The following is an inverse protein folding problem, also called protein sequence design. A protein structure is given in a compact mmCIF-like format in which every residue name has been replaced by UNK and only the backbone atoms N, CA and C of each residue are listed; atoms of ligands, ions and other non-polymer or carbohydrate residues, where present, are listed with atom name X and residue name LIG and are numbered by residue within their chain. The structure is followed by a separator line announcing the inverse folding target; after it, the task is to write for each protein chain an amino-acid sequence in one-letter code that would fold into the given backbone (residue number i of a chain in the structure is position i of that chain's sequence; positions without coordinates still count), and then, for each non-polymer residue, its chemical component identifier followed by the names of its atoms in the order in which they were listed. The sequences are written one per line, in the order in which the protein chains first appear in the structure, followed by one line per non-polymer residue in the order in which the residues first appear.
data_IF_556706750687
#
_entry.id   IF_556706750687
#
_cell.length_a   1.000
_cell.length_b   1.000
_cell.length_c   1.000
_cell.angle_alpha   90.00
_cell.angle_beta   90.00
_cell.angle_gamma   90.00
#
_symmetry.space_group_name_H-M   'P 1'
#
loop_
_entity.id
_entity.type
_entity.pdbx_description
1 polymer ?
#
# COMPACT_ATOMS: atom_id res chain seq x y z
N UNK A 1 -20.58 8.40 13.27
CA UNK A 1 -18.86 8.76 13.53
C UNK A 1 -18.77 7.86 14.35
N UNK A 2 -17.05 7.68 13.83
CA UNK A 2 -16.20 6.29 15.11
C UNK A 2 -15.22 8.05 15.84
N UNK A 3 -15.78 7.85 17.47
CA UNK A 3 -15.68 8.67 18.13
C UNK A 3 -14.17 8.22 19.01
N UNK A 4 -14.25 6.86 18.95
CA UNK A 4 -12.78 6.16 20.09
C UNK A 4 -11.51 6.40 19.08
N UNK A 5 -10.37 6.86 19.64
CA UNK A 5 -9.00 6.81 19.13
C UNK A 5 -8.50 5.15 18.89
N UNK A 6 -8.53 4.37 20.01
CA UNK A 6 -8.25 3.46 19.62
C UNK A 6 -8.57 2.57 18.16
N UNK A 7 -10.58 2.61 18.39
CA UNK A 7 -10.99 2.25 17.13
C UNK A 7 -10.44 2.84 15.81
N UNK A 8 -10.56 3.90 15.78
CA UNK A 8 -9.57 4.80 14.54
C UNK A 8 -9.00 4.19 14.40
N UNK A 9 -7.13 3.91 15.27
CA UNK A 9 -6.10 3.75 14.91
C UNK A 9 -6.43 2.34 14.60
N UNK A 10 -6.84 1.53 14.97
CA UNK A 10 -7.17 -0.44 14.18
C UNK A 10 -8.07 -0.18 12.69
N UNK A 11 -8.98 0.70 12.29
CA UNK A 11 -9.13 1.30 11.30
C UNK A 11 -8.27 1.67 10.43
N UNK A 12 -7.35 2.67 10.62
CA UNK A 12 -5.95 3.18 10.22
C UNK A 12 -5.12 2.24 9.39
N UNK A 13 -4.78 1.16 10.85
CA UNK A 13 -3.84 -0.28 10.40
C UNK A 13 -4.57 -0.87 9.19
N UNK A 14 -5.99 -1.30 9.32
CA UNK A 14 -6.63 -2.33 8.67
C UNK A 14 -6.23 -1.49 7.17
N UNK A 15 -7.12 -0.29 6.81
CA UNK A 15 -6.52 0.55 5.91
C UNK A 15 -5.44 0.48 4.96
N UNK A 16 -4.88 0.31 6.11
CA UNK A 16 -2.35 0.75 5.58
C UNK A 16 -2.56 -0.76 5.24
N UNK A 17 -2.80 -1.64 5.79
CA UNK A 17 -2.89 -3.25 5.70
C UNK A 17 -3.21 -3.26 4.16
N UNK A 18 -4.46 -3.08 4.02
CA UNK A 18 -5.32 -3.42 2.74
C UNK A 18 -4.74 -2.74 1.41
N UNK A 19 -4.22 -1.38 1.61
CA UNK A 19 -3.40 -0.22 0.89
C UNK A 19 -2.21 -1.05 0.35
N UNK A 20 -1.56 -1.49 1.10
CA UNK A 20 -0.21 -2.33 1.31
C UNK A 20 -0.60 -3.71 0.48
N UNK A 21 -1.24 -4.49 0.12
CA UNK A 21 -2.02 -5.51 -0.28
C UNK A 21 -2.42 -5.38 -1.57
N UNK A 22 -3.31 -4.39 -2.03
CA UNK A 22 -3.52 -4.31 -3.31
C UNK A 22 -2.01 -3.32 -3.75
N UNK A 23 -1.18 -2.64 -3.58
CA UNK A 23 -0.10 -1.80 -4.20
C UNK A 23 0.33 -3.02 -4.64
N UNK A 24 0.65 -4.14 -4.09
CA UNK A 24 1.44 -5.37 -3.76
C UNK A 24 0.70 -5.92 -5.06
N UNK A 25 -0.33 -6.63 -4.65
CA UNK A 25 -1.37 -7.60 -5.97
C UNK A 25 -1.35 -6.90 -7.33
N UNK A 26 -1.29 -5.37 -7.54
CA UNK A 26 -0.84 -4.19 -8.76
C UNK A 26 0.41 -4.80 -9.20
N UNK A 27 1.41 -4.78 -8.52
CA UNK A 27 3.26 -4.92 -8.70
C UNK A 27 2.82 -6.09 -9.57
N UNK A 28 2.36 -7.42 -8.58
CA UNK A 28 2.34 -8.70 -9.18
C UNK A 28 1.84 -9.01 -10.65
N UNK A 29 0.77 -7.97 -10.75
CA UNK A 29 -0.30 -7.97 -12.25
C UNK A 29 0.85 -7.64 -13.21
N UNK A 30 1.61 -6.63 -13.00
CA UNK A 30 2.20 -5.80 -13.59
C UNK A 30 3.67 -6.88 -14.20
N UNK A 31 4.28 -7.33 -13.38
CA UNK A 31 4.82 -8.44 -13.71
C UNK A 31 4.70 -9.68 -14.61
N UNK A 32 3.30 -10.28 -13.70
CA UNK A 32 2.04 -10.95 -14.91
C UNK A 32 2.10 -10.56 -16.46
N UNK A 33 2.07 -9.42 -16.90
CA UNK A 33 1.73 -8.89 -18.07
C UNK A 33 2.91 -8.67 -18.18
N UNK A 34 3.94 -8.28 -18.13
CA UNK A 34 5.29 -8.46 -18.68
C UNK A 34 5.60 -6.71 -18.94
N UNK A 35 5.02 -6.13 -17.85
CA UNK A 35 4.92 -4.24 -17.76
C UNK A 35 6.11 -4.06 -16.57
N UNK A 36 6.75 -4.61 -16.10
CA UNK A 36 8.05 -5.03 -15.31
C UNK A 36 8.56 -6.43 -15.30
N UNK A 37 10.10 -5.74 -15.80
CA UNK A 37 10.82 -7.20 -15.80
C UNK A 37 11.27 -7.85 -14.50
N UNK A 38 11.22 -9.16 -14.71
CA UNK A 38 11.29 -10.24 -13.56
C UNK A 38 12.59 -10.29 -13.36
N UNK A 39 13.66 -9.27 -13.24
CA UNK A 39 14.86 -9.11 -12.71
C UNK A 39 15.24 -8.98 -11.21
N UNK A 40 15.83 -8.90 -10.53
CA UNK A 40 16.72 -8.61 -8.77
C UNK A 40 16.74 -7.15 -9.15
N UNK A 41 16.88 -6.02 -10.10
CA UNK A 41 17.24 -4.81 -9.67
C UNK A 41 15.38 -4.54 -9.88
N UNK A 42 14.90 -4.64 -11.17
CA UNK A 42 13.21 -4.38 -11.57
C UNK A 42 12.34 -4.65 -10.51
N UNK A 43 12.79 -5.81 -9.63
CA UNK A 43 12.23 -6.24 -8.37
C UNK A 43 12.30 -5.42 -7.10
N UNK A 44 13.46 -4.90 -7.06
CA UNK A 44 14.06 -4.26 -5.76
C UNK A 44 13.24 -3.14 -6.08
N UNK A 45 13.60 -2.37 -7.61
CA UNK A 45 12.89 -0.71 -8.15
C UNK A 45 11.42 -0.58 -7.79
N UNK A 46 10.57 -1.48 -8.18
CA UNK A 46 9.55 -1.73 -8.22
C UNK A 46 9.07 -2.00 -6.42
N UNK A 47 9.96 -2.34 -5.52
CA UNK A 47 8.91 -2.90 -4.47
C UNK A 47 9.01 -1.53 -3.47
N UNK A 48 10.45 -1.01 -4.00
CA UNK A 48 10.44 0.47 -3.39
C UNK A 48 9.27 1.45 -3.68
N UNK A 49 9.24 1.27 -4.90
CA UNK A 49 7.95 2.22 -5.21
C UNK A 49 6.84 1.79 -4.62
N UNK A 50 6.52 0.69 -4.72
CA UNK A 50 5.37 0.17 -3.66
C UNK A 50 5.35 0.51 -2.28
N UNK A 51 6.26 0.66 -1.80
CA UNK A 51 6.25 1.04 -0.25
C UNK A 51 6.27 2.54 0.06
N UNK A 52 6.95 3.34 -0.92
CA UNK A 52 6.53 4.94 -1.24
C UNK A 52 4.83 5.40 -1.38
N UNK A 53 4.56 4.60 -2.22
CA UNK A 53 3.13 5.16 -2.61
C UNK A 53 2.36 4.31 -1.41
N UNK A 54 2.53 2.94 -0.78
CA UNK A 54 1.85 3.09 0.56
C UNK A 54 1.88 3.77 1.61
N UNK A 55 3.01 4.27 1.75
CA UNK A 55 3.37 5.23 3.03
C UNK A 55 2.31 6.38 2.29
N UNK A 56 2.32 6.66 0.90
CA UNK A 56 1.23 8.08 0.97
C UNK A 56 -0.11 7.58 1.48
N UNK A 57 -0.61 6.78 0.59
CA UNK A 57 -2.02 6.49 0.83
C UNK A 57 -2.23 5.80 2.46
N UNK A 58 -1.07 5.47 3.48
CA UNK A 58 -1.47 5.32 4.75
C UNK A 58 -1.59 6.48 5.52
N UNK A 59 -0.58 7.52 5.02
CA UNK A 59 -1.33 9.35 5.48
C UNK A 59 -2.09 9.78 4.72
N UNK A 60 -2.39 9.76 3.43
CA UNK A 60 -4.30 9.61 3.04
C UNK A 60 -5.01 9.12 4.02
N UNK A 61 -5.41 8.02 4.35
CA UNK A 61 -6.08 7.06 5.04
C UNK A 61 -6.10 7.99 6.50
N UNK A 62 -4.93 8.15 6.94
CA UNK A 62 -5.00 9.01 8.22
C UNK A 62 -5.80 10.15 7.93
N UNK A 63 -5.36 11.14 6.93
CA UNK A 63 -6.25 12.23 6.88
C UNK A 63 -7.84 11.99 6.82
N UNK A 64 -8.11 10.61 6.33
CA UNK A 64 -9.59 10.65 6.18
C UNK A 64 -10.10 9.90 7.36
N UNK A 65 -9.56 9.27 8.04
CA UNK A 65 -10.18 8.71 9.46
C UNK A 65 -10.04 9.32 10.67
N UNK A 66 -9.13 10.40 10.80
CA UNK A 66 -8.97 11.24 11.80
C UNK A 66 -9.83 12.42 11.90
#
# INVERSE_FOLDING_TARGET
MMTGFFAKFILWGILTALAYHICGGIRHMLMDFGCVDETLAAGNSSAKITFVITVILAILAGILVW
#
